data_IF_771400283320
#
_entry.id   IF_771400283320
#
_cell.length_a   1.000
_cell.length_b   1.000
_cell.length_c   1.000
_cell.angle_alpha   90.00
_cell.angle_beta   90.00
_cell.angle_gamma   90.00
#
_symmetry.space_group_name_H-M   'P 1'
#
loop_
_entity.id
_entity.type
_entity.pdbx_description
1 polymer ?
#
# COMPACT_ATOMS: atom_id res chain seq x y z
N UNK A 1 -8.45 29.06 50.57
CA UNK A 1 -7.65 28.68 49.56
C UNK A 1 -7.17 27.53 49.12
N UNK A 2 -8.35 26.85 48.48
CA UNK A 2 -7.74 25.86 47.60
C UNK A 2 -7.14 25.92 46.20
N UNK A 3 -5.71 25.73 46.45
CA UNK A 3 -4.76 25.87 45.03
C UNK A 3 -5.53 24.75 43.92
N UNK A 4 -5.66 25.10 42.57
CA UNK A 4 -6.43 24.51 41.51
C UNK A 4 -4.82 24.10 41.14
N UNK A 5 -4.98 22.40 41.35
CA UNK A 5 -3.70 21.91 40.38
C UNK A 5 -4.11 22.05 39.39
N UNK A 6 -3.21 23.15 38.43
CA UNK A 6 -3.03 22.88 36.81
C UNK A 6 -2.75 21.40 36.23
N UNK A 7 -3.38 20.79 35.77
CA UNK A 7 -3.32 19.47 35.05
C UNK A 7 -2.23 20.22 33.90
N UNK A 8 -1.44 19.59 33.72
CA UNK A 8 0.10 19.61 33.33
C UNK A 8 -1.29 19.65 31.50
N UNK A 9 -0.77 20.74 30.54
CA UNK A 9 -1.43 20.51 29.07
C UNK A 9 -0.39 19.66 28.68
N UNK A 10 -1.43 18.32 27.98
CA UNK A 10 -0.66 17.54 27.36
C UNK A 10 -0.14 17.98 26.06
N UNK A 11 1.61 17.94 26.18
CA UNK A 11 2.34 18.31 25.27
C UNK A 11 1.60 17.81 23.60
N UNK A 12 1.42 19.15 22.86
CA UNK A 12 0.52 18.60 21.78
C UNK A 12 1.68 18.72 20.88
N UNK A 13 1.72 17.27 19.81
CA UNK A 13 2.61 17.12 18.97
C UNK A 13 2.19 18.59 18.17
N UNK A 14 2.98 18.87 17.06
CA UNK A 14 2.99 20.16 16.21
C UNK A 14 2.57 19.47 14.90
N UNK A 15 1.57 19.93 14.18
CA UNK A 15 1.25 19.65 12.62
C UNK A 15 2.39 19.20 11.53
N UNK A 16 3.24 19.79 12.25
CA UNK A 16 4.76 19.69 11.42
C UNK A 16 4.98 18.44 11.41
N UNK A 17 5.07 17.70 12.82
CA UNK A 17 5.62 16.48 13.24
C UNK A 17 4.53 15.52 12.78
N UNK A 18 2.86 15.44 13.10
CA UNK A 18 2.09 14.54 12.62
C UNK A 18 2.35 14.59 10.75
N UNK A 19 2.87 15.69 9.99
CA UNK A 19 2.33 15.37 8.59
C UNK A 19 4.29 14.84 8.33
N UNK A 20 4.97 14.45 9.43
CA UNK A 20 6.00 13.88 9.36
C UNK A 20 6.08 12.39 9.28
N UNK A 21 5.11 11.95 10.15
CA UNK A 21 4.67 10.70 9.97
C UNK A 21 3.62 10.22 9.54
N UNK A 22 2.89 10.93 8.68
CA UNK A 22 1.84 10.65 7.71
C UNK A 22 2.73 10.13 6.55
N UNK A 23 3.43 11.67 6.35
CA UNK A 23 5.10 11.47 5.13
C UNK A 23 5.35 9.71 5.45
N UNK A 24 6.26 9.69 6.20
CA UNK A 24 6.59 8.58 6.39
C UNK A 24 5.97 7.11 6.41
N UNK A 25 4.55 6.83 7.06
CA UNK A 25 3.84 6.29 6.17
C UNK A 25 3.35 5.90 5.20
N UNK A 26 3.02 6.60 4.69
CA UNK A 26 2.82 6.62 3.28
C UNK A 26 4.01 6.20 2.13
N UNK A 27 5.39 7.00 2.35
CA UNK A 27 6.76 6.43 1.80
C UNK A 27 7.05 5.11 1.88
N UNK A 28 6.92 4.65 3.45
CA UNK A 28 7.30 3.36 3.71
C UNK A 28 6.24 2.20 3.18
N UNK A 29 4.90 2.14 3.35
CA UNK A 29 4.13 1.99 2.27
C UNK A 29 4.10 1.47 0.94
N UNK A 30 4.62 2.50 0.28
CA UNK A 30 5.07 3.03 -0.83
C UNK A 30 6.47 2.26 -1.20
N UNK A 31 7.29 1.86 -0.27
CA UNK A 31 8.53 1.54 -0.68
C UNK A 31 8.66 -0.27 -0.47
N UNK A 32 7.43 -0.90 0.54
CA UNK A 32 7.32 -1.88 0.83
C UNK A 32 6.62 -3.20 -0.44
N UNK A 33 5.77 -2.09 -0.84
CA UNK A 33 5.33 -2.81 -2.58
C UNK A 33 6.42 -2.74 -3.56
N UNK A 34 7.36 -1.47 -3.68
CA UNK A 34 7.82 -1.47 -4.55
C UNK A 34 9.18 -2.69 -4.23
N UNK A 35 9.42 -2.87 -2.85
CA UNK A 35 10.52 -3.98 -2.42
C UNK A 35 9.73 -5.34 -2.91
N UNK A 36 8.34 -5.58 -2.89
CA UNK A 36 7.56 -6.68 -3.04
C UNK A 36 7.28 -6.85 -4.67
N UNK A 37 7.79 -5.98 -5.45
CA UNK A 37 8.07 -6.22 -6.80
C UNK A 37 8.79 -6.82 -7.43
N UNK A 38 10.33 -6.15 -6.75
CA UNK A 38 11.89 -7.01 -6.65
C UNK A 38 11.64 -8.12 -6.10
N UNK A 39 10.99 -8.73 -4.83
CA UNK A 39 11.01 -10.06 -4.72
C UNK A 39 10.47 -10.99 -5.82
N UNK A 40 9.08 -10.10 -6.42
CA UNK A 40 8.40 -10.80 -7.40
C UNK A 40 9.67 -10.66 -8.91
N UNK A 41 9.71 -9.47 -9.41
CA UNK A 41 10.79 -9.83 -10.40
C UNK A 41 11.96 -10.80 -10.08
N UNK A 42 12.70 -10.82 -9.21
CA UNK A 42 13.87 -11.70 -9.08
C UNK A 42 13.21 -12.84 -8.49
N UNK A 43 12.04 -13.09 -9.34
CA UNK A 43 11.82 -14.86 -8.73
C UNK A 43 12.53 -15.23 -7.24
N UNK A 44 11.95 -14.38 -6.42
CA UNK A 44 12.70 -14.88 -5.06
C UNK A 44 11.24 -14.89 -3.79
N UNK A 45 10.09 -15.21 -4.54
CA UNK A 45 8.47 -15.26 -3.63
C UNK A 45 8.23 -15.78 -3.11
N UNK A 46 9.72 -17.26 -3.43
CA UNK A 46 9.82 -18.66 -2.12
C UNK A 46 10.66 -18.43 -1.58
N UNK A 47 11.56 -17.63 -1.79
CA UNK A 47 13.07 -17.51 -1.23
C UNK A 47 13.24 -18.05 0.49
N UNK A 48 11.65 -17.57 1.32
CA UNK A 48 12.20 -18.57 2.45
C UNK A 48 10.34 -19.15 2.39
N UNK A 49 10.73 -20.50 1.89
CA UNK A 49 9.29 -21.46 1.76
C UNK A 49 8.58 -21.59 2.47
N UNK A 50 8.50 -21.52 3.90
CA UNK A 50 7.59 -21.44 4.60
C UNK A 50 7.35 -20.04 5.23
N UNK A 51 6.17 -19.81 6.32
CA UNK A 51 5.83 -18.63 7.05
C UNK A 51 5.10 -19.22 8.13
N UNK A 52 5.33 -18.34 9.74
CA UNK A 52 6.06 -17.31 9.84
C UNK A 52 7.60 -17.52 9.98
N UNK A 53 8.12 -18.09 9.79
CA UNK A 53 9.74 -18.74 9.76
C UNK A 53 10.09 -18.89 8.28
N UNK A 54 11.30 -18.66 8.42
CA UNK A 54 11.79 -18.85 6.69
C UNK A 54 12.00 -20.36 6.69
N UNK A 55 12.27 -20.92 6.99
CA UNK A 55 12.69 -22.50 6.58
C UNK A 55 11.93 -23.36 7.81
N UNK A 56 11.58 -24.70 7.84
CA UNK A 56 10.90 -25.41 9.09
C UNK A 56 12.96 -25.21 10.36
N UNK A 57 12.11 -24.99 11.42
CA UNK A 57 13.09 -24.51 12.34
C UNK A 57 13.67 -23.50 12.26
N UNK A 58 13.69 -22.36 11.69
CA UNK A 58 15.01 -21.24 11.85
C UNK A 58 13.66 -19.96 11.18
N UNK A 59 13.93 -18.69 11.45
CA UNK A 59 13.47 -17.64 11.57
C UNK A 59 13.88 -16.45 10.38
N UNK A 60 15.46 -17.02 10.08
CA UNK A 60 16.55 -16.68 9.24
C UNK A 60 16.57 -17.44 8.05
N UNK A 61 17.30 -16.75 7.28
CA UNK A 61 17.69 -17.73 5.95
C UNK A 61 19.09 -17.97 6.66
N UNK A 62 19.09 -19.75 5.84
CA UNK A 62 20.30 -20.12 6.10
C UNK A 62 21.12 -19.63 4.49
N UNK A 63 22.50 -20.29 4.10
CA UNK A 63 23.35 -19.51 3.40
C UNK A 63 23.23 -20.32 2.15
N UNK A 64 22.55 -21.59 2.15
CA UNK A 64 22.29 -22.06 1.17
C UNK A 64 20.97 -21.84 0.10
N UNK A 65 20.24 -21.05 0.92
CA UNK A 65 19.02 -20.01 -0.08
C UNK A 65 19.33 -18.85 -0.71
N UNK A 66 20.69 -18.75 -0.47
CA UNK A 66 21.48 -17.56 -1.35
C UNK A 66 20.88 -16.70 -1.46
N UNK A 67 20.83 -15.71 -2.87
CA UNK A 67 20.29 -14.46 -2.29
C UNK A 67 18.90 -14.52 -2.71
N UNK A 68 18.04 -15.52 -3.29
CA UNK A 68 16.58 -15.40 -3.28
C UNK A 68 15.98 -15.64 -1.84
N UNK A 69 16.65 -15.97 -0.93
CA UNK A 69 16.17 -16.27 0.77
C UNK A 69 16.79 -14.70 1.35
N UNK A 70 17.62 -14.26 1.06
CA UNK A 70 18.07 -12.75 1.50
C UNK A 70 17.00 -11.52 1.07
N UNK A 71 17.09 -11.82 -0.49
CA UNK A 71 15.39 -10.55 -0.69
C UNK A 71 14.17 -11.16 -0.32
N UNK A 72 13.82 -12.34 -0.15
CA UNK A 72 12.41 -12.64 0.61
C UNK A 72 12.32 -11.69 2.03
N UNK A 73 13.57 -12.59 3.00
CA UNK A 73 13.64 -12.28 4.00
C UNK A 73 13.29 -10.37 4.49
N UNK A 74 14.41 -10.08 3.46
CA UNK A 74 14.48 -8.75 3.52
C UNK A 74 13.08 -7.82 3.41
N UNK A 75 12.59 -8.45 2.09
CA UNK A 75 10.84 -7.51 2.05
C UNK A 75 9.97 -8.16 3.41
N UNK A 76 10.23 -9.03 4.12
CA UNK A 76 9.52 -9.65 5.69
C UNK A 76 10.29 -8.78 6.92
N UNK A 77 11.24 -8.40 6.89
CA UNK A 77 11.77 -7.53 8.03
C UNK A 77 11.48 -5.95 7.41
N UNK A 78 11.34 -5.66 6.03
CA UNK A 78 10.75 -4.14 6.07
C UNK A 78 9.11 -4.04 6.51
N UNK A 79 8.15 -5.26 6.95
CA UNK A 79 7.25 -5.40 7.43
C UNK A 79 6.96 -4.42 9.10
N UNK A 80 8.31 -5.06 9.93
CA UNK A 80 8.75 -4.72 11.20
C UNK A 80 8.49 -3.56 11.22
N UNK A 81 9.81 -2.97 10.58
CA UNK A 81 10.17 -0.92 10.17
C UNK A 81 8.33 -0.66 9.94
N UNK A 82 8.01 -0.83 9.17
CA UNK A 82 6.77 -0.53 8.95
C UNK A 82 5.91 -0.44 10.26
N UNK A 83 5.43 -2.04 10.73
CA UNK A 83 4.98 -1.57 12.10
C UNK A 83 5.25 -0.56 13.29
N UNK A 84 6.71 -0.16 12.93
CA UNK A 84 6.98 0.42 13.89
C UNK A 84 7.08 2.34 13.54
N UNK A 85 7.06 2.40 12.21
CA UNK A 85 6.24 3.60 11.68
C UNK A 85 4.73 3.87 11.57
N UNK A 86 4.20 3.00 11.73
CA UNK A 86 2.42 3.10 11.78
C UNK A 86 2.01 3.26 13.58
N UNK A 87 2.72 2.66 14.50
CA UNK A 87 2.88 3.13 15.91
C UNK A 87 2.86 4.46 16.29
N UNK A 88 4.20 5.21 15.59
CA UNK A 88 4.54 5.57 15.45
C UNK A 88 3.06 7.18 15.24
N UNK A 89 2.75 7.20 14.03
CA UNK A 89 1.96 7.80 13.24
C UNK A 89 0.50 7.81 13.60
N UNK A 90 -0.16 6.32 14.80
CA UNK A 90 -0.84 6.25 15.87
C UNK A 90 -0.78 6.92 16.57
N UNK A 91 0.55 7.54 17.21
CA UNK A 91 0.76 7.90 18.67
C UNK A 91 0.91 9.52 18.06
N UNK A 92 1.40 9.89 16.96
CA UNK A 92 1.44 11.15 16.42
C UNK A 92 -0.27 11.63 16.50
N UNK A 93 -0.59 11.36 15.85
CA UNK A 93 -2.38 11.42 15.32
C UNK A 93 -2.97 11.93 16.63
N UNK A 94 -2.89 10.49 17.72
CA UNK A 94 -3.51 10.81 18.89
C UNK A 94 -3.30 11.99 20.06
N UNK A 95 -1.90 12.69 19.90
CA UNK A 95 -1.35 13.13 20.85
C UNK A 95 -1.97 14.58 20.05
N UNK A 96 -1.68 14.60 18.98
CA UNK A 96 -2.18 15.83 18.28
C UNK A 96 -3.46 16.67 18.36
N UNK A 97 -3.33 17.67 19.08
CA UNK A 97 -4.23 18.93 18.98
C UNK A 97 -5.32 19.05 18.33
N UNK A 98 -5.25 19.05 16.92
CA UNK A 98 -6.04 18.50 15.89
C UNK A 98 -6.76 17.88 15.60
N UNK A 99 -6.77 16.82 16.24
CA UNK A 99 -6.96 15.36 15.74
C UNK A 99 -8.95 15.59 15.66
N UNK A 100 -9.11 14.15 15.56
CA UNK A 100 -10.66 14.19 15.48
C UNK A 100 -10.74 12.24 15.12
N UNK A 101 -12.26 12.44 15.80
CA UNK A 101 -12.23 10.88 16.04
C UNK A 101 -11.93 10.20 14.28
N UNK A 102 -12.22 10.47 13.45
CA UNK A 102 -12.31 9.68 12.05
C UNK A 102 -10.77 9.83 12.03
N UNK A 103 -9.69 10.51 11.89
CA UNK A 103 -8.52 10.68 11.91
C UNK A 103 -7.61 9.79 12.70
N UNK A 104 -8.17 9.74 13.68
CA UNK A 104 -7.59 8.36 14.85
C UNK A 104 -8.23 6.60 14.46
N UNK A 105 -9.49 6.82 13.60
CA UNK A 105 -10.04 5.88 13.13
C UNK A 105 -9.04 5.54 11.68
N UNK A 106 -8.63 6.67 11.20
CA UNK A 106 -8.23 6.29 9.68
C UNK A 106 -6.07 5.95 10.45
N UNK A 107 -6.25 6.01 11.43
CA UNK A 107 -4.48 5.61 11.43
C UNK A 107 -4.52 4.13 12.46
N UNK A 108 -5.97 3.95 12.83
CA UNK A 108 -5.89 2.80 13.14
C UNK A 108 -5.79 2.08 12.38
N UNK A 109 -7.21 1.90 11.44
CA UNK A 109 -6.96 1.01 10.26
C UNK A 109 -5.86 0.84 9.21
N UNK A 110 -5.13 1.70 9.31
CA UNK A 110 -4.03 1.34 8.46
C UNK A 110 -3.08 0.98 9.67
N UNK A 111 -2.61 0.46 10.61
CA UNK A 111 -2.21 0.22 11.62
C UNK A 111 -2.46 -1.76 11.96
N UNK A 112 -3.38 -1.34 12.14
CA UNK A 112 -3.92 -2.93 11.79
C UNK A 112 -4.28 -3.35 10.49
N UNK A 113 -3.84 -2.81 9.22
CA UNK A 113 -3.88 -3.31 7.62
C UNK A 113 -2.46 -3.82 7.75
N UNK A 114 -1.57 -3.62 8.65
CA UNK A 114 -0.10 -4.29 8.18
C UNK A 114 0.26 -5.04 8.48
N UNK A 115 -0.17 -5.69 9.81
CA UNK A 115 -0.47 -7.28 10.21
C UNK A 115 -0.98 -8.41 9.78
N UNK A 116 -2.35 -7.61 9.13
CA UNK A 116 -3.03 -8.12 8.33
C UNK A 116 -2.46 -8.92 6.67
N UNK A 117 -1.98 -7.51 6.35
CA UNK A 117 -0.63 -7.49 5.50
C UNK A 117 0.01 -8.80 5.48
N UNK A 118 1.26 -8.71 6.50
CA UNK A 118 2.12 -10.18 6.84
C UNK A 118 1.40 -11.44 7.17
N UNK A 119 -0.03 -10.93 7.35
CA UNK A 119 -0.75 -12.75 7.11
C UNK A 119 -1.02 -12.72 5.61
N UNK A 120 -1.63 -11.83 5.07
CA UNK A 120 -1.99 -12.24 3.48
C UNK A 120 -0.55 -12.64 2.92
N UNK A 121 0.14 -11.98 3.33
CA UNK A 121 1.58 -12.24 2.45
C UNK A 121 2.09 -13.58 2.72
N UNK A 122 2.01 -14.26 3.89
CA UNK A 122 2.72 -15.38 4.40
C UNK A 122 1.23 -16.44 3.79
N UNK A 123 0.27 -16.05 3.61
CA UNK A 123 -0.69 -16.96 2.72
C UNK A 123 -0.34 -17.38 1.23
N UNK A 124 -0.20 -16.35 0.35
CA UNK A 124 1.03 -16.48 -0.51
C UNK A 124 2.07 -17.49 -0.54
N UNK A 125 3.05 -17.19 0.32
CA UNK A 125 3.92 -18.38 0.48
C UNK A 125 3.57 -19.83 0.61
N UNK A 126 2.01 -19.91 1.74
CA UNK A 126 1.78 -21.23 1.69
C UNK A 126 1.15 -21.82 1.14
N UNK A 127 0.69 -20.82 -0.13
CA UNK A 127 -0.40 -21.25 -1.38
C UNK A 127 0.56 -21.73 -2.44
N UNK A 128 2.05 -21.71 -2.56
CA UNK A 128 2.82 -21.34 -3.43
C UNK A 128 2.63 -19.98 -4.65
N UNK A 129 2.61 -19.25 -4.09
CA UNK A 129 2.03 -17.79 -5.12
C UNK A 129 0.86 -17.86 -6.12
N UNK A 130 -0.39 -18.56 -5.26
CA UNK A 130 -1.32 -18.85 -6.20
C UNK A 130 -1.46 -17.28 -6.29
N UNK A 131 -2.06 -16.63 -7.67
CA UNK A 131 -1.81 -15.41 -8.49
C UNK A 131 -3.01 -14.48 -8.12
N UNK A 132 -4.35 -15.28 -7.51
CA UNK A 132 -5.38 -14.46 -7.17
C UNK A 132 -5.13 -14.07 -5.58
N UNK A 133 -4.14 -15.36 -4.68
CA UNK A 133 -4.11 -14.48 -3.22
C UNK A 133 -2.92 -13.59 -3.69
N UNK A 134 -1.80 -13.93 -4.59
CA UNK A 134 -0.68 -12.46 -4.88
C UNK A 134 -1.61 -11.22 -5.00
N UNK A 135 -2.45 -11.40 -6.41
CA UNK A 135 -3.15 -10.10 -6.25
C UNK A 135 -3.93 -9.50 -5.36
N UNK A 136 -4.60 -10.16 -4.59
CA UNK A 136 -5.35 -9.39 -3.15
C UNK A 136 -4.24 -9.18 -2.74
N UNK A 137 -3.50 -9.52 -2.33
CA UNK A 137 -2.08 -8.91 -1.29
C UNK A 137 -1.82 -7.75 -1.63
N UNK A 138 -1.70 -7.51 -3.00
CA UNK A 138 -1.37 -5.96 -4.08
C UNK A 138 -2.37 -5.12 -3.96
N UNK A 139 -3.65 -5.46 -3.98
CA UNK A 139 -4.49 -4.63 -3.90
C UNK A 139 -4.95 -4.01 -2.56
N UNK A 140 -4.69 -4.96 -1.68
CA UNK A 140 -5.13 -4.89 -0.02
C UNK A 140 -3.34 -3.83 0.12
N UNK A 141 -2.67 -3.95 -0.62
CA UNK A 141 -1.10 -2.70 -0.56
C UNK A 141 -1.59 -1.44 -1.45
N UNK A 142 -2.72 -1.35 -2.30
CA UNK A 142 -2.92 0.03 -3.15
C UNK A 142 -3.89 0.51 -1.83
N UNK A 143 -4.98 -0.02 -1.14
CA UNK A 143 -5.53 0.67 -0.62
C UNK A 143 -4.81 1.10 0.76
N UNK A 144 -4.17 0.66 1.31
CA UNK A 144 -3.41 0.71 2.42
C UNK A 144 -2.60 2.55 1.88
N UNK A 145 -1.65 2.12 1.10
CA UNK A 145 -1.23 3.62 0.20
C UNK A 145 -2.09 4.46 0.08
N UNK A 146 -3.44 4.42 -0.72
CA UNK A 146 -4.48 5.32 -0.93
C UNK A 146 -4.86 6.00 0.57
N UNK A 147 -5.09 4.97 1.71
CA UNK A 147 -5.33 5.32 2.99
C UNK A 147 -4.24 6.34 3.51
N UNK A 148 -3.22 5.88 3.26
CA UNK A 148 -1.57 6.91 3.87
C UNK A 148 -2.03 8.18 3.15
N UNK A 149 -1.92 8.33 1.89
CA UNK A 149 -2.21 9.61 1.30
C UNK A 149 -3.37 10.55 1.62
N UNK A 150 -4.60 9.30 1.94
CA UNK A 150 -5.65 10.65 2.79
C UNK A 150 -4.95 10.69 3.62
N UNK A 151 -4.72 10.34 4.93
CA UNK A 151 -4.11 10.86 6.20
C UNK A 151 -3.01 11.50 5.86
N UNK A 152 -1.93 12.10 5.22
CA UNK A 152 -1.68 12.90 5.00
C UNK A 152 -2.16 14.09 4.12
N UNK A 153 -2.85 13.79 3.19
CA UNK A 153 -3.83 15.23 2.62
C UNK A 153 -4.56 16.02 3.94
N UNK A 154 -5.49 15.14 4.51
CA UNK A 154 -5.96 15.98 5.95
C UNK A 154 -5.59 16.08 7.02
N UNK A 155 -4.01 15.58 7.40
CA UNK A 155 -3.14 16.54 8.12
C UNK A 155 -2.77 17.99 7.21
N UNK A 156 -2.50 17.73 6.28
CA UNK A 156 -1.78 18.63 5.56
C UNK A 156 -3.02 19.88 5.53
N UNK A 157 -4.03 20.10 5.64
CA UNK A 157 -5.05 20.96 5.54
C UNK A 157 -5.73 20.83 4.57
N UNK A 158 -6.91 20.56 4.59
CA UNK A 158 -8.36 21.08 3.50
C UNK A 158 -8.13 22.31 2.72
N UNK A 159 -7.09 22.72 1.59
CA UNK A 159 -7.49 23.34 0.73
C UNK A 159 -8.28 23.14 -0.40
N UNK A 160 -10.11 23.67 -0.21
CA UNK A 160 -10.59 23.35 -0.55
C UNK A 160 -10.72 24.18 -1.83
N UNK A 161 -10.13 23.44 -3.17
CA UNK A 161 -10.54 24.30 -4.33
C UNK A 161 -11.94 24.49 -4.57
N UNK A 162 -12.38 25.21 -5.14
CA UNK A 162 -13.58 25.17 -6.21
C UNK A 162 -13.55 24.22 -7.20
N UNK A 163 -14.03 23.06 -7.85
CA UNK A 163 -14.12 22.62 -8.98
C UNK A 163 -15.79 22.81 -9.57
N UNK A 164 -15.72 22.77 -10.90
CA UNK A 164 -17.40 22.60 -11.19
C UNK A 164 -17.56 21.06 -10.73
N UNK A 165 -18.90 20.94 -11.32
CA UNK A 165 -19.53 19.60 -11.05
C UNK A 165 -19.12 18.52 -12.11
N UNK A 166 -18.61 18.93 -13.58
CA UNK A 166 -18.04 18.16 -14.30
C UNK A 166 -16.41 17.86 -14.17
N UNK A 167 -15.75 18.38 -13.25
CA UNK A 167 -14.40 18.46 -12.91
C UNK A 167 -14.28 17.23 -11.67
N UNK A 168 -15.17 17.31 -10.98
CA UNK A 168 -15.39 16.38 -9.77
C UNK A 168 -15.88 15.04 -9.79
N UNK A 169 -16.92 15.02 -11.11
CA UNK A 169 -17.29 13.93 -11.65
C UNK A 169 -16.43 13.24 -12.24
N UNK A 170 -15.55 13.99 -13.21
CA UNK A 170 -14.03 13.21 -14.05
C UNK A 170 -12.82 12.39 -13.02
N UNK A 171 -13.03 13.21 -12.49
CA UNK A 171 -11.86 12.97 -10.87
C UNK A 171 -12.45 11.33 -10.23
N UNK A 172 -13.52 11.59 -9.95
CA UNK A 172 -14.17 10.36 -9.08
C UNK A 172 -14.24 9.60 -10.33
N UNK A 173 -14.32 9.22 -11.45
CA UNK A 173 -14.15 8.27 -12.81
C UNK A 173 -12.72 8.04 -12.77
N UNK A 174 -11.59 9.11 -12.40
CA UNK A 174 -10.11 8.63 -12.60
C UNK A 174 -9.72 7.90 -11.47
N UNK A 175 -10.59 7.86 -10.49
CA UNK A 175 -10.37 6.74 -9.34
C UNK A 175 -10.62 5.54 -9.40
N UNK A 176 -11.77 5.41 -10.27
CA UNK A 176 -12.45 3.96 -10.50
C UNK A 176 -11.36 3.79 -11.83
N UNK A 177 -11.02 4.13 -12.40
CA UNK A 177 -10.24 3.59 -13.37
C UNK A 177 -9.08 3.25 -13.06
N UNK A 178 -8.22 4.27 -12.09
CA UNK A 178 -7.24 3.49 -11.18
C UNK A 178 -7.19 2.13 -11.05
N UNK A 179 -8.69 2.21 -10.04
CA UNK A 179 -8.34 0.86 -9.48
C UNK A 179 -8.64 -0.19 -10.37
N UNK A 180 -9.74 0.05 -11.35
CA UNK A 180 -9.67 -1.11 -12.40
C UNK A 180 -8.80 -1.95 -13.45
N UNK A 181 -7.73 -0.59 -13.58
CA UNK A 181 -6.06 -0.43 -14.10
C UNK A 181 -5.31 -1.49 -13.15
N UNK A 182 -5.78 -1.25 -11.62
CA UNK A 182 -4.96 -1.60 -11.63
C UNK A 182 -5.16 -3.11 -11.25
N UNK A 183 -6.20 -3.79 -10.84
CA UNK A 183 -6.92 -5.16 -10.83
C UNK A 183 -6.46 -5.88 -11.92
N UNK A 184 -6.73 -4.99 -13.30
CA UNK A 184 -6.51 -5.63 -14.48
C UNK A 184 -5.10 -6.07 -14.85
N UNK A 185 -4.06 -5.12 -14.01
CA UNK A 185 -2.72 -5.43 -14.27
C UNK A 185 -2.16 -6.71 -13.04
N UNK A 186 -3.31 -7.00 -12.53
CA UNK A 186 -2.99 -7.85 -11.20
C UNK A 186 -3.30 -9.51 -12.17
N UNK A 187 -4.32 -9.26 -12.70
CA UNK A 187 -4.82 -10.50 -13.55
C UNK A 187 -4.06 -10.51 -15.40
N UNK A 188 -3.65 -9.76 -15.89
CA UNK A 188 -2.28 -9.84 -17.31
C UNK A 188 -0.80 -10.68 -16.03
N UNK A 189 -0.55 -10.25 -15.07
CA UNK A 189 0.34 -10.73 -14.11
C UNK A 189 0.55 -12.20 -13.60
N UNK A 190 -1.20 -12.52 -13.77
CA UNK A 190 -1.00 -14.05 -13.66
C UNK A 190 -1.51 -14.34 -14.58
N UNK A 191 -1.87 -13.71 -15.73
CA UNK A 191 -1.52 -15.24 -16.82
C UNK A 191 -1.11 -14.92 -17.82
N UNK A 192 0.44 -14.27 -17.67
CA UNK A 192 1.58 -14.40 -18.84
C UNK A 192 2.97 -15.30 -17.51
N UNK A 193 3.58 -15.97 -18.32
CA UNK A 193 4.79 -16.44 -17.98
C UNK A 193 5.71 -14.56 -17.48
N UNK A 194 5.64 -13.98 -18.44
CA UNK A 194 6.37 -12.83 -18.71
C UNK A 194 6.70 -12.10 -16.87
N UNK A 195 6.79 -12.72 -15.95
CA UNK A 195 6.41 -11.53 -14.90
C UNK A 195 7.01 -12.50 -13.74
N UNK A 196 7.84 -12.67 -12.82
CA UNK A 196 8.57 -13.35 -12.00
C UNK A 196 8.92 -14.74 -11.93
N UNK A 197 8.85 -15.67 -10.94
CA UNK A 197 9.33 -17.14 -10.91
C UNK A 197 8.14 -17.62 -12.82
N UNK A 198 9.18 -18.48 -13.38
CA UNK A 198 8.22 -19.44 -14.12
C UNK A 198 7.52 -20.26 -13.85
N UNK A 199 7.92 -20.91 -12.68
CA UNK A 199 7.43 -22.73 -12.60
C UNK A 199 6.42 -22.13 -11.37
N UNK A 200 5.75 -21.23 -11.16
CA UNK A 200 4.53 -20.98 -10.03
C UNK A 200 3.12 -21.28 -11.10
N UNK A 201 1.64 -21.30 -10.46
CA UNK A 201 0.80 -21.60 -10.80
C UNK A 201 0.57 -20.49 -11.60
N UNK A 202 -0.47 -20.14 -12.63
CA UNK A 202 -0.96 -19.26 -12.96
C UNK A 202 -2.57 -18.95 -13.74
N UNK A 203 -3.26 -18.20 -13.41
CA UNK A 203 -4.82 -18.08 -13.64
C UNK A 203 -5.36 -18.88 -14.47
N UNK A 204 -4.59 -19.26 -15.75
CA UNK A 204 -5.18 -19.53 -16.85
C UNK A 204 -5.90 -19.36 -17.93
N UNK A 205 -5.82 -17.87 -17.66
CA UNK A 205 -6.01 -16.47 -19.11
C UNK A 205 -5.52 -16.39 -19.74
N UNK A 206 -5.88 -16.24 -21.23
CA UNK A 206 -5.03 -15.38 -22.34
C UNK A 206 -4.18 -14.93 -22.10
N UNK A 207 -2.80 -14.23 -21.82
CA UNK A 207 -2.48 -12.87 -21.69
C UNK A 207 -2.26 -11.87 -22.92
N UNK A 208 -2.57 -12.67 -23.75
CA UNK A 208 -2.57 -11.82 -24.86
C UNK A 208 -4.02 -11.15 -25.13
N UNK A 209 -5.08 -11.66 -24.67
CA UNK A 209 -6.29 -10.83 -24.44
C UNK A 209 -6.06 -10.32 -23.74
N UNK A 210 -6.09 -10.51 -22.12
CA UNK A 210 -5.96 -9.81 -20.97
C UNK A 210 -5.08 -8.61 -20.84
N UNK A 211 -3.58 -8.43 -21.68
CA UNK A 211 -3.25 -7.32 -22.17
C UNK A 211 -3.82 -6.30 -22.86
N UNK A 212 -4.21 -6.89 -23.84
CA UNK A 212 -4.95 -5.87 -24.88
C UNK A 212 -6.39 -5.18 -23.37
N UNK A 213 -7.23 -6.01 -22.51
CA UNK A 213 -7.58 -5.37 -22.17
C UNK A 213 -7.24 -4.70 -21.02
N UNK A 214 -6.76 -4.55 -20.21
CA UNK A 214 -5.81 -3.84 -19.14
C UNK A 214 -5.30 -2.63 -19.78
N UNK A 215 -4.22 -2.80 -21.12
CA UNK A 215 -4.52 -1.41 -21.99
C UNK A 215 -5.89 -0.41 -22.72
N UNK A 216 -6.60 -1.19 -22.92
CA UNK A 216 -7.65 -0.54 -23.17
C UNK A 216 -8.17 0.54 -21.80
N UNK A 217 -8.20 -0.44 -20.70
CA UNK A 217 -8.54 0.86 -19.72
C UNK A 217 -7.36 1.81 -18.79
N UNK A 218 -6.44 1.46 -19.48
CA UNK A 218 -5.12 2.54 -19.24
C UNK A 218 -5.10 3.48 -20.61
N UNK A 219 -5.46 3.16 -21.41
CA UNK A 219 -5.67 4.09 -22.87
C UNK A 219 -7.24 5.13 -22.19
N UNK A 220 -8.01 4.73 -21.75
CA UNK A 220 -9.00 5.40 -20.76
C UNK A 220 -9.04 6.52 -19.78
N UNK A 221 -7.84 5.86 -18.84
CA UNK A 221 -7.80 6.63 -17.98
C UNK A 221 -6.30 7.98 -18.67
N UNK A 222 -5.58 7.61 -19.35
CA UNK A 222 -4.93 8.74 -19.63
C UNK A 222 -5.78 9.37 -20.22
N UNK A 223 -6.71 9.31 -21.47
CA UNK A 223 -7.53 10.07 -22.23
C UNK A 223 -8.26 10.68 -21.16
N UNK A 224 -9.06 10.21 -20.10
CA UNK A 224 -9.73 10.82 -19.12
C UNK A 224 -8.59 11.85 -18.31
N UNK A 225 -7.50 11.75 -17.69
CA UNK A 225 -6.53 12.47 -17.10
C UNK A 225 -6.15 13.87 -17.69
N UNK A 226 -5.99 13.57 -19.51
CA UNK A 226 -6.11 14.57 -20.26
C UNK A 226 -7.18 15.49 -20.28
N UNK A 227 -8.33 15.07 -19.95
CA UNK A 227 -9.25 15.96 -19.96
C UNK A 227 -9.60 16.87 -19.13
N UNK A 228 -9.46 16.34 -17.69
CA UNK A 228 -9.39 16.88 -16.27
C UNK A 228 -8.67 18.04 -16.10
N UNK A 229 -7.19 17.77 -16.94
CA UNK A 229 -6.04 18.86 -16.57
C UNK A 229 -6.64 20.16 -17.75
N UNK A 230 -7.05 19.57 -18.77
CA UNK A 230 -7.54 20.54 -19.91
C UNK A 230 -8.65 21.17 -19.17
N UNK A 231 -9.97 20.74 -18.95
CA UNK A 231 -10.95 21.22 -18.02
C UNK A 231 -10.05 22.68 -17.06
N UNK A 232 -9.31 21.89 -16.50
CA UNK A 232 -9.08 22.57 -14.74
C UNK A 232 -8.07 23.63 -15.19
N UNK A 233 -7.06 24.19 -16.78
CA UNK A 233 -6.68 25.09 -17.33
C UNK A 233 -7.36 25.95 -17.38
N UNK A 234 -8.63 25.57 -17.71
CA UNK A 234 -9.83 26.60 -18.46
C UNK A 234 -10.41 27.15 -17.57
N UNK A 235 -10.51 26.67 -16.55
CA UNK A 235 -11.32 27.46 -15.54
C UNK A 235 -10.80 28.79 -14.18
#
# INVERSE_FOLDING_TARGET
MLSVSETPARSSISTTAVRRWAWATLVANTVIVLTGGLVRLTASGLGCPTWPQCTPGSFVPHRELGMHGAIEFGNRLLTYVLIAVVLGTVVAVWRWGGTSRSLRTHAVVIALGIPLQGVVGGVTVLTDLNPWVVSFHLILSMVLIALSAWLLFRVSGDRRVGASTTVRRLVALLGVLVAVAVYLGTVVTGSGPHAGDLDVPRNGLDPQLWSHVHAASVYALVAVTAAVLWLARRT
#
